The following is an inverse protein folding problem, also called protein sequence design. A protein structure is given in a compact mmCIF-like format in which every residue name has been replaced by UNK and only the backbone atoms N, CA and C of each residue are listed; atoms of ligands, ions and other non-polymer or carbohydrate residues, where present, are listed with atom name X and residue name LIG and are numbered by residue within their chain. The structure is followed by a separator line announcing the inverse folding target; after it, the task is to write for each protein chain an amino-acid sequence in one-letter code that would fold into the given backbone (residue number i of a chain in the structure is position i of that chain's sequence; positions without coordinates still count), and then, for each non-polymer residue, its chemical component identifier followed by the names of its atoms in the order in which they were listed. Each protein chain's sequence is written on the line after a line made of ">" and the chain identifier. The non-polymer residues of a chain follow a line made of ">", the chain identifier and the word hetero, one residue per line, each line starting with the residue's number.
data_IF_905006991077
#
_entry.id   IF_905006991077
#
_cell.length_a   1.000
_cell.length_b   1.000
_cell.length_c   1.000
_cell.angle_alpha   90.00
_cell.angle_beta   90.00
_cell.angle_gamma   90.00
#
_symmetry.space_group_name_H-M   'P 1'
#
loop_
_entity.id
_entity.type
_entity.pdbx_description
1 polymer ?
#
# COMPACT_ATOMS: atom_id res chain seq x y z
N UNK A 1 37.98 20.25 -22.50
CA UNK A 1 37.30 20.21 -22.01
C UNK A 1 36.94 19.74 -20.55
N UNK A 2 36.45 20.61 -19.85
CA UNK A 2 36.66 19.74 -18.16
C UNK A 2 34.73 19.86 -17.91
N UNK A 3 34.89 18.61 -17.24
CA UNK A 3 33.64 17.95 -16.81
C UNK A 3 33.28 17.72 -15.28
N UNK A 4 34.11 18.46 -14.35
CA UNK A 4 33.69 18.53 -13.39
C UNK A 4 32.52 19.78 -12.66
N UNK A 5 32.75 20.99 -13.22
CA UNK A 5 31.10 21.69 -13.74
C UNK A 5 29.99 21.12 -13.29
N UNK A 6 30.07 19.67 -13.95
CA UNK A 6 28.59 18.33 -14.37
C UNK A 6 28.36 18.17 -13.31
N UNK A 7 29.58 17.36 -12.30
CA UNK A 7 29.58 17.23 -10.91
C UNK A 7 29.48 18.00 -9.81
N UNK A 8 29.74 19.50 -10.40
CA UNK A 8 29.52 20.42 -9.25
C UNK A 8 28.12 21.14 -9.23
N UNK A 9 27.38 20.36 -10.40
CA UNK A 9 25.35 20.67 -10.33
C UNK A 9 24.89 19.63 -9.79
N UNK A 10 25.66 18.27 -10.05
CA UNK A 10 25.12 16.99 -9.62
C UNK A 10 25.03 17.44 -8.03
N UNK A 11 26.38 17.90 -7.30
CA UNK A 11 26.27 18.30 -6.33
C UNK A 11 25.35 18.73 -5.40
N UNK A 12 25.48 20.13 -5.95
CA UNK A 12 24.75 20.78 -5.61
C UNK A 12 23.16 20.19 -5.10
N UNK A 13 22.63 19.67 -6.49
CA UNK A 13 21.43 19.00 -6.33
C UNK A 13 20.87 17.93 -5.16
N UNK A 14 22.14 17.21 -5.06
CA UNK A 14 22.39 16.31 -3.42
C UNK A 14 22.25 16.89 -2.53
N UNK A 15 23.15 18.11 -2.37
CA UNK A 15 23.16 18.70 -0.79
C UNK A 15 21.78 19.39 -0.98
N UNK A 16 21.42 19.72 -1.74
CA UNK A 16 19.99 21.08 -1.62
C UNK A 16 18.72 19.68 -1.31
N UNK A 17 18.59 18.70 -1.83
CA UNK A 17 17.69 17.66 -1.57
C UNK A 17 17.60 17.20 -0.14
N UNK A 18 19.16 16.66 0.09
CA UNK A 18 19.37 15.85 1.74
C UNK A 18 19.20 17.02 2.78
N UNK A 19 19.23 18.44 2.15
CA UNK A 19 18.49 18.97 3.47
C UNK A 19 16.64 19.49 3.43
N UNK A 20 16.25 18.31 2.41
CA UNK A 20 14.91 19.19 2.02
C UNK A 20 14.57 19.53 1.28
N UNK A 21 15.33 20.13 0.28
CA UNK A 21 14.42 20.98 -0.83
C UNK A 21 13.81 20.07 -1.51
N UNK A 22 13.21 20.62 -2.44
CA UNK A 22 12.32 19.92 -3.40
C UNK A 22 12.37 20.70 -5.23
N UNK A 23 12.95 19.66 -6.10
CA UNK A 23 12.93 19.54 -7.32
C UNK A 23 11.69 19.13 -8.36
N UNK A 24 11.34 20.02 -8.69
CA UNK A 24 10.11 19.27 -9.60
C UNK A 24 10.67 18.85 -10.69
N UNK A 25 10.43 18.31 -11.80
CA UNK A 25 10.80 17.95 -12.85
C UNK A 25 9.74 17.58 -14.55
N UNK A 26 10.08 18.06 -15.27
CA UNK A 26 9.05 17.42 -16.37
C UNK A 26 10.25 17.33 -17.05
N UNK A 27 10.44 16.08 -18.12
CA UNK A 27 11.06 15.48 -19.21
C UNK A 27 10.26 15.65 -20.39
N UNK A 28 10.03 16.27 -20.90
CA UNK A 28 9.48 16.86 -22.13
C UNK A 28 10.15 16.20 -23.77
N UNK A 29 11.78 15.55 -23.71
CA UNK A 29 12.25 15.33 -24.83
C UNK A 29 13.30 14.52 -24.01
N UNK A 30 14.11 13.83 -24.86
CA UNK A 30 15.20 12.73 -24.64
C UNK A 30 16.08 13.14 -24.42
N UNK A 31 16.26 12.93 -22.86
CA UNK A 31 17.31 13.00 -21.53
C UNK A 31 18.57 12.14 -22.07
N UNK A 32 19.23 12.53 -22.14
CA UNK A 32 21.25 11.58 -22.01
C UNK A 32 22.09 11.61 -21.22
N UNK A 33 22.90 10.55 -20.82
CA UNK A 33 23.75 11.44 -20.29
C UNK A 33 24.09 11.24 -18.82
N UNK A 34 24.15 12.63 -18.42
CA UNK A 34 24.27 13.68 -17.24
C UNK A 34 22.66 13.88 -16.50
N UNK A 35 21.65 14.37 -17.40
CA UNK A 35 20.42 14.47 -16.60
C UNK A 35 19.57 13.71 -16.56
N UNK A 36 19.83 12.60 -16.92
CA UNK A 36 19.10 11.33 -16.04
C UNK A 36 19.65 11.18 -14.81
N UNK A 37 20.75 11.76 -14.65
CA UNK A 37 21.00 11.30 -12.78
C UNK A 37 20.79 12.58 -12.44
N UNK A 38 20.60 13.81 -13.06
CA UNK A 38 20.03 14.93 -12.17
C UNK A 38 18.74 14.58 -11.67
N UNK A 39 17.67 14.02 -12.86
CA UNK A 39 16.47 13.94 -12.82
C UNK A 39 16.04 13.30 -11.24
N UNK A 40 17.12 12.05 -11.22
CA UNK A 40 17.13 10.54 -10.44
C UNK A 40 17.41 11.43 -8.87
N UNK A 41 18.56 12.35 -8.52
CA UNK A 41 18.79 12.68 -7.52
C UNK A 41 17.94 13.64 -7.08
N UNK A 42 16.94 14.54 -7.91
CA UNK A 42 15.93 14.96 -8.02
C UNK A 42 14.89 14.49 -7.33
N UNK A 43 14.00 13.78 -7.66
CA UNK A 43 12.82 12.71 -7.66
C UNK A 43 12.63 11.46 -7.57
N UNK A 44 13.67 10.47 -7.56
CA UNK A 44 13.71 9.34 -7.69
C UNK A 44 13.94 8.01 -6.22
N UNK A 45 15.06 9.36 -5.48
CA UNK A 45 15.82 8.11 -4.40
C UNK A 45 14.50 8.06 -3.54
N UNK A 46 14.81 7.69 -2.09
CA UNK A 46 13.62 7.70 -1.20
C UNK A 46 13.51 8.80 0.04
N UNK A 47 14.81 9.75 -0.22
CA UNK A 47 14.43 10.76 0.50
C UNK A 47 13.72 12.19 -0.31
N UNK A 48 13.69 11.87 -1.58
CA UNK A 48 13.28 13.11 -2.66
C UNK A 48 11.82 13.11 -2.40
N UNK A 49 11.28 14.69 -1.95
CA UNK A 49 10.30 15.45 -1.89
C UNK A 49 9.45 15.55 -3.60
N UNK A 50 10.75 15.61 -4.66
CA UNK A 50 10.18 16.31 -5.94
C UNK A 50 9.26 15.14 -6.69
N UNK A 51 8.53 15.82 -7.80
CA UNK A 51 7.74 14.73 -8.80
C UNK A 51 8.67 15.00 -10.02
N UNK A 52 8.39 13.58 -10.77
CA UNK A 52 9.05 13.77 -12.08
C UNK A 52 7.68 13.33 -13.19
N UNK A 53 7.42 14.25 -13.86
CA UNK A 53 6.33 14.15 -15.12
C UNK A 53 6.91 14.01 -16.52
N UNK A 54 6.57 12.45 -16.91
CA UNK A 54 7.02 12.48 -18.53
C UNK A 54 5.93 12.63 -19.71
N UNK A 55 6.22 13.01 -20.62
CA UNK A 55 5.21 13.50 -21.87
C UNK A 55 5.46 12.54 -22.67
N UNK A 56 4.75 12.20 -24.10
CA UNK A 56 5.09 10.97 -24.80
C UNK A 56 5.94 11.33 -25.52
N UNK A 57 7.11 12.38 -26.17
CA UNK A 57 8.03 12.66 -26.83
C UNK A 57 9.27 12.58 -25.55
N UNK A 58 9.18 11.90 -24.44
CA UNK A 58 10.36 11.97 -23.35
C UNK A 58 10.99 10.46 -23.19
N UNK A 59 11.90 10.62 -23.11
CA UNK A 59 12.64 9.27 -22.65
C UNK A 59 13.86 9.81 -22.09
N UNK A 60 14.51 9.20 -21.06
CA UNK A 60 15.62 9.38 -19.92
C UNK A 60 16.81 8.54 -19.98
N UNK A 61 17.79 8.23 -21.21
CA UNK A 61 18.64 7.47 -21.09
C UNK A 61 19.64 7.49 -20.78
N UNK A 62 21.06 6.95 -20.25
CA UNK A 62 22.21 6.60 -19.73
C UNK A 62 22.82 6.75 -21.09
N UNK A 63 22.61 6.14 -22.56
CA UNK A 63 23.39 6.03 -23.60
C UNK A 63 22.23 5.93 -24.45
N UNK A 64 22.31 6.81 -25.75
CA UNK A 64 20.73 6.21 -26.72
C UNK A 64 21.18 5.41 -27.89
N UNK A 65 20.25 5.30 -28.36
CA UNK A 65 19.93 4.02 -28.84
C UNK A 65 21.34 3.44 -29.97
N UNK A 66 21.76 4.23 -30.73
CA UNK A 66 22.39 4.46 -32.00
C UNK A 66 23.90 4.51 -31.10
N UNK A 67 24.15 5.09 -30.13
CA UNK A 67 25.58 4.46 -29.08
C UNK A 67 25.15 3.09 -28.71
N UNK A 68 24.38 2.64 -28.34
CA UNK A 68 23.85 1.14 -28.30
C UNK A 68 24.48 0.31 -28.82
N UNK A 69 23.59 0.33 -29.75
CA UNK A 69 24.01 -0.83 -31.20
C UNK A 69 25.55 -0.27 -31.53
N UNK A 70 26.05 1.01 -31.62
CA UNK A 70 27.50 0.52 -31.95
C UNK A 70 28.50 -0.07 -31.32
N UNK A 71 28.28 0.14 -29.89
CA UNK A 71 28.94 -0.34 -28.99
C UNK A 71 29.10 -1.60 -28.63
N UNK A 72 27.42 -2.27 -29.22
CA UNK A 72 27.08 -3.98 -29.52
C UNK A 72 26.62 -4.26 -28.08
N UNK A 73 25.81 -2.88 -27.25
CA UNK A 73 25.22 -3.20 -25.99
C UNK A 73 23.72 -3.84 -26.69
N UNK A 74 22.74 -3.96 -25.41
CA UNK A 74 21.10 -4.39 -25.86
C UNK A 74 20.62 -3.21 -25.83
N UNK A 75 20.02 -3.15 -27.38
CA UNK A 75 19.16 -1.99 -27.05
C UNK A 75 17.65 -2.64 -27.35
N UNK A 76 16.73 -1.60 -27.93
CA UNK A 76 15.52 -1.24 -27.96
C UNK A 76 15.38 -0.58 -29.54
N UNK A 77 14.23 -0.87 -29.92
CA UNK A 77 13.77 0.13 -31.36
C UNK A 77 14.07 1.02 -31.43
N UNK A 78 13.93 2.00 -30.50
CA UNK A 78 14.21 3.52 -30.09
C UNK A 78 14.79 4.10 -28.85
N UNK A 79 14.76 5.07 -28.25
CA UNK A 79 14.82 5.69 -27.31
C UNK A 79 13.75 5.66 -26.27
N UNK A 80 12.92 5.49 -26.81
CA UNK A 80 11.74 5.39 -26.09
C UNK A 80 10.99 4.07 -25.27
N UNK A 81 11.68 3.11 -26.27
CA UNK A 81 11.58 1.57 -25.63
C UNK A 81 12.84 1.56 -24.61
N UNK A 82 13.88 2.14 -24.62
CA UNK A 82 14.96 2.22 -23.34
C UNK A 82 14.59 3.29 -22.38
N UNK A 83 13.70 3.94 -22.27
CA UNK A 83 13.83 4.88 -21.20
C UNK A 83 12.77 5.67 -21.15
N UNK A 84 11.60 5.21 -21.69
CA UNK A 84 10.03 6.25 -22.55
C UNK A 84 9.44 5.57 -21.28
N UNK A 85 8.20 6.38 -21.20
CA UNK A 85 7.28 6.63 -19.86
C UNK A 85 6.74 5.08 -19.94
N UNK A 86 5.87 4.46 -20.65
CA UNK A 86 5.00 3.65 -20.38
C UNK A 86 5.40 2.04 -20.21
N UNK A 87 7.21 1.90 -20.95
CA UNK A 87 7.49 0.40 -20.89
C UNK A 87 8.72 0.45 -19.88
N UNK A 88 8.95 1.32 -19.25
CA UNK A 88 10.35 1.67 -18.68
C UNK A 88 9.85 2.58 -17.37
N UNK A 89 9.50 3.63 -17.61
CA UNK A 89 9.69 4.78 -16.03
C UNK A 89 8.79 4.67 -15.44
N UNK A 90 7.56 4.63 -16.00
CA UNK A 90 6.06 4.71 -15.58
C UNK A 90 6.12 2.86 -14.65
N UNK A 91 6.36 1.97 -15.65
CA UNK A 91 6.14 0.66 -14.69
C UNK A 91 7.51 0.54 -13.71
N UNK A 92 8.80 0.97 -13.42
CA UNK A 92 9.50 0.99 -12.32
C UNK A 92 9.31 1.91 -11.66
N UNK A 93 8.43 2.77 -11.96
CA UNK A 93 8.16 3.29 -10.37
C UNK A 93 9.31 4.59 -10.26
N UNK A 94 9.95 4.94 -11.81
CA UNK A 94 10.82 6.50 -11.58
C UNK A 94 10.39 7.87 -11.85
N UNK A 95 9.27 7.50 -12.72
CA UNK A 95 8.63 8.75 -13.06
C UNK A 95 7.07 8.64 -12.10
N UNK A 96 6.74 9.40 -11.63
CA UNK A 96 5.43 9.40 -11.00
C UNK A 96 4.75 9.86 -11.94
N UNK A 97 4.59 10.60 -12.98
CA UNK A 97 3.45 10.87 -13.45
C UNK A 97 3.38 11.32 -15.27
N UNK A 98 2.21 10.55 -16.19
CA UNK A 98 2.61 10.85 -17.53
C UNK A 98 1.72 12.05 -17.76
N UNK A 99 1.97 12.89 -18.42
CA UNK A 99 0.92 13.87 -18.96
C UNK A 99 1.14 13.71 -20.21
N UNK A 100 -0.11 14.14 -21.27
CA UNK A 100 -0.23 14.48 -22.50
C UNK A 100 0.59 15.27 -23.62
N UNK A 101 0.84 16.13 -22.82
CA UNK A 101 1.80 16.98 -23.32
C UNK A 101 2.53 18.33 -22.02
N UNK A 102 2.92 19.80 -22.32
CA UNK A 102 3.55 20.32 -21.56
C UNK A 102 2.21 21.07 -20.85
N UNK A 103 1.45 21.18 -21.46
CA UNK A 103 0.20 21.95 -20.96
C UNK A 103 -0.04 20.82 -19.50
N UNK A 104 -0.69 19.93 -19.68
CA UNK A 104 -1.04 18.59 -19.15
C UNK A 104 0.12 19.10 -18.03
N UNK A 105 1.57 18.70 -18.73
CA UNK A 105 2.38 18.54 -17.26
C UNK A 105 2.17 19.70 -16.41
N UNK A 106 2.34 21.07 -16.53
CA UNK A 106 2.64 22.00 -15.58
C UNK A 106 1.11 22.06 -15.28
N UNK A 107 -0.32 21.52 -15.51
CA UNK A 107 -1.51 21.21 -14.68
C UNK A 107 -0.97 20.20 -13.97
N UNK A 108 -0.43 19.21 -13.78
CA UNK A 108 0.24 18.35 -12.59
C UNK A 108 1.00 18.93 -11.88
N UNK A 109 2.05 19.58 -12.16
CA UNK A 109 3.22 20.79 -11.32
C UNK A 109 2.03 21.57 -10.28
N UNK A 110 0.95 22.22 -11.01
CA UNK A 110 0.07 23.30 -10.20
C UNK A 110 -0.72 22.73 -9.46
N UNK A 111 -1.46 21.42 -9.53
CA UNK A 111 -1.94 20.53 -8.72
C UNK A 111 -1.03 19.88 -7.56
N UNK A 112 0.15 19.86 -7.87
CA UNK A 112 1.02 19.13 -6.87
C UNK A 112 1.32 20.51 -6.18
N UNK A 113 1.53 21.65 -6.52
CA UNK A 113 1.87 22.69 -5.68
C UNK A 113 0.72 23.11 -4.82
N UNK A 114 -0.55 23.25 -5.63
CA UNK A 114 -1.88 23.22 -4.51
C UNK A 114 -1.90 22.29 -3.12
N UNK A 115 -1.09 21.18 -2.86
CA UNK A 115 -1.09 20.59 -1.69
C UNK A 115 0.56 20.53 -1.23
N UNK A 116 1.32 20.75 -1.40
CA UNK A 116 3.03 20.98 -1.07
C UNK A 116 3.57 22.01 -1.31
N UNK A 117 2.96 23.57 -1.63
CA UNK A 117 3.51 24.73 -1.46
C UNK A 117 3.29 24.98 -0.46
N UNK A 118 4.48 25.51 0.54
CA UNK A 118 4.81 26.38 1.76
C UNK A 118 5.08 28.01 1.56
N UNK A 119 4.65 28.71 2.25
CA UNK A 119 4.70 30.00 1.79
C UNK A 119 5.52 30.51 2.61
N UNK A 120 6.87 31.49 2.55
CA UNK A 120 8.18 31.71 3.30
C UNK A 120 7.50 32.16 4.48
N UNK A 121 7.55 31.56 5.76
CA UNK A 121 7.29 32.11 7.17
C UNK A 121 6.13 30.98 7.97
N UNK A 122 5.70 30.22 6.64
CA UNK A 122 5.35 29.18 6.80
C UNK A 122 6.22 27.70 7.53
N UNK A 123 5.09 26.64 8.29
CA UNK A 123 5.38 25.32 8.63
C UNK A 123 5.55 24.61 7.68
N UNK A 124 4.00 24.78 6.59
CA UNK A 124 3.39 23.80 6.03
C UNK A 124 2.55 24.45 4.99
N UNK A 125 2.26 23.94 4.19
CA UNK A 125 0.97 24.08 2.88
C UNK A 125 -0.29 24.66 3.62
N UNK A 126 -1.01 25.61 2.88
CA UNK A 126 -2.34 26.24 3.88
C UNK A 126 -3.75 25.71 3.35
N UNK A 127 -4.11 25.58 4.21
CA UNK A 127 -5.36 24.93 4.67
C UNK A 127 -6.40 25.68 3.33
N UNK A 128 -7.02 24.98 2.53
CA UNK A 128 -8.31 25.98 1.49
C UNK A 128 -9.25 25.92 1.86
N UNK A 129 -10.24 26.95 1.37
CA UNK A 129 -11.65 27.07 1.81
C UNK A 129 -12.08 25.83 0.79
N UNK A 130 -13.49 24.95 2.38
CA UNK A 130 -14.19 24.10 1.27
C UNK A 130 -15.33 24.39 1.41
N UNK A 131 -15.81 23.41 0.79
CA UNK A 131 -17.61 23.43 0.87
C UNK A 131 -18.12 22.24 1.06
N UNK A 132 -17.20 21.23 1.88
CA UNK A 132 -17.57 19.83 1.62
C UNK A 132 -17.85 19.87 3.40
N UNK A 133 -18.94 19.34 3.97
CA UNK A 133 -18.85 19.33 5.10
C UNK A 133 -17.66 18.21 6.01
N UNK A 134 -17.32 18.99 7.25
CA UNK A 134 -16.16 18.48 7.69
C UNK A 134 -17.07 17.08 8.70
N UNK A 135 -18.25 16.90 8.87
CA UNK A 135 -18.87 15.55 9.56
C UNK A 135 -19.41 15.23 8.23
N UNK A 136 -19.21 15.38 6.93
CA UNK A 136 -19.74 14.39 6.43
C UNK A 136 -19.93 13.05 6.30
N UNK A 137 -20.87 12.41 6.31
CA UNK A 137 -20.79 10.88 6.36
C UNK A 137 -20.29 10.22 5.20
N UNK A 138 -19.49 9.53 4.97
CA UNK A 138 -18.66 8.97 4.10
C UNK A 138 -19.39 7.52 3.75
N UNK A 139 -20.19 6.95 4.54
CA UNK A 139 -21.08 5.93 4.41
C UNK A 139 -21.72 5.63 2.75
N UNK A 140 -22.41 6.97 2.84
CA UNK A 140 -23.12 7.19 1.67
C UNK A 140 -22.71 7.01 0.18
N UNK A 141 -21.50 7.29 0.35
CA UNK A 141 -20.41 7.55 -0.90
C UNK A 141 -20.64 5.82 -1.72
N UNK A 142 -21.10 6.14 -3.24
CA UNK A 142 -21.02 5.12 -4.12
C UNK A 142 -19.73 4.42 -3.70
N UNK A 143 -19.80 2.98 -3.78
CA UNK A 143 -19.64 1.85 -4.56
C UNK A 143 -19.52 1.46 -5.55
N UNK A 144 -18.45 1.17 -6.25
CA UNK A 144 -18.50 0.48 -7.70
C UNK A 144 -17.56 -0.17 -8.42
N UNK A 145 -17.54 -1.40 -7.36
CA UNK A 145 -16.27 -2.48 -7.94
C UNK A 145 -16.83 -3.62 -9.00
N UNK A 146 -16.98 -3.97 -10.08
CA UNK A 146 -17.40 -5.54 -10.64
C UNK A 146 -17.15 -6.77 -9.36
N UNK A 147 -18.80 -7.31 -9.87
CA UNK A 147 -18.63 -9.03 -8.81
C UNK A 147 -18.54 -8.24 -7.41
N UNK A 148 -18.65 -6.88 -6.71
CA UNK A 148 -19.10 -6.42 -5.64
C UNK A 148 -20.09 -6.68 -5.10
N UNK A 149 -20.75 -7.00 -3.70
CA UNK A 149 -22.13 -6.79 -3.34
C UNK A 149 -22.61 -5.41 -2.62
N UNK A 150 -21.43 -4.66 -2.65
CA UNK A 150 -21.22 -3.27 -2.18
C UNK A 150 -22.02 -2.20 -2.91
N UNK A 151 -22.97 -1.59 -2.18
CA UNK A 151 -23.22 -0.62 -3.03
C UNK A 151 -22.48 1.02 -2.63
N UNK A 152 -22.63 0.89 -1.16
CA UNK A 152 -22.10 2.27 -0.79
C UNK A 152 -20.59 2.10 -0.05
N UNK A 153 -20.41 2.94 0.56
CA UNK A 153 -18.97 2.41 1.35
C UNK A 153 -19.14 2.06 2.98
N UNK A 154 -20.93 2.23 3.18
CA UNK A 154 -21.59 1.74 4.23
C UNK A 154 -21.07 0.26 4.51
N UNK A 155 -21.76 -0.40 3.40
CA UNK A 155 -21.73 -1.76 2.85
C UNK A 155 -20.75 -2.67 3.64
N UNK A 156 -19.11 -1.75 3.00
CA UNK A 156 -18.00 -2.21 3.57
C UNK A 156 -18.19 -2.78 5.16
N UNK A 157 -18.10 -1.62 5.51
CA UNK A 157 -18.36 -1.63 7.57
C UNK A 157 -19.40 -2.33 8.11
N UNK A 158 -20.57 -2.53 7.22
CA UNK A 158 -21.81 -3.48 7.30
C UNK A 158 -21.40 -4.60 8.50
N UNK A 159 -21.63 -5.45 9.61
CA UNK A 159 -21.73 -6.50 9.87
C UNK A 159 -22.71 -7.10 9.18
N UNK A 160 -23.75 -6.68 8.31
CA UNK A 160 -24.99 -7.48 7.50
C UNK A 160 -23.77 -8.23 6.23
N UNK A 161 -23.42 -6.98 6.16
CA UNK A 161 -23.18 -7.23 4.36
C UNK A 161 -21.61 -8.06 4.46
N UNK A 162 -20.72 -7.81 5.63
CA UNK A 162 -19.22 -8.20 5.14
C UNK A 162 -18.59 -7.90 7.14
N UNK A 163 -19.14 -9.17 7.69
CA UNK A 163 -19.10 -9.62 9.10
C UNK A 163 -17.90 -10.03 9.68
N UNK A 164 -16.97 -10.43 8.75
CA UNK A 164 -15.80 -10.73 9.21
C UNK A 164 -14.84 -9.63 8.19
N UNK A 165 -14.81 -8.83 7.92
CA UNK A 165 -14.27 -7.77 6.80
C UNK A 165 -13.03 -8.46 5.95
N UNK A 166 -13.86 -9.22 5.25
CA UNK A 166 -12.94 -10.22 4.24
C UNK A 166 -13.55 -10.06 3.06
N UNK A 167 -14.77 -9.71 2.92
CA UNK A 167 -15.01 -9.11 1.14
C UNK A 167 -14.15 -8.40 0.81
N UNK A 168 -13.68 -8.25 -0.78
CA UNK A 168 -13.04 -7.12 -0.97
C UNK A 168 -13.83 -6.07 -1.56
N UNK A 169 -13.03 -5.20 -1.64
CA UNK A 169 -13.90 -3.23 -1.48
C UNK A 169 -12.71 -2.54 -2.73
N UNK A 170 -12.64 -1.57 -3.06
CA UNK A 170 -11.87 -0.85 -4.15
C UNK A 170 -11.30 0.36 -2.97
N UNK A 171 -10.08 0.54 -2.61
CA UNK A 171 -9.40 1.09 -1.78
C UNK A 171 -9.53 2.97 -1.86
N UNK A 172 -9.76 2.71 -3.81
CA UNK A 172 -9.74 4.51 -4.18
C UNK A 172 -10.86 4.83 -3.82
N UNK A 173 -11.82 4.21 -3.70
CA UNK A 173 -13.38 4.78 -3.28
C UNK A 173 -13.72 4.80 -2.26
N UNK A 174 -12.67 4.41 -1.47
CA UNK A 174 -12.79 4.77 0.09
C UNK A 174 -12.20 5.96 0.43
N UNK A 175 -10.87 6.01 -0.24
CA UNK A 175 -9.68 7.33 -0.13
C UNK A 175 -10.56 8.56 -0.64
N UNK A 176 -11.32 8.54 -1.91
CA UNK A 176 -11.96 9.57 -2.29
C UNK A 176 -13.20 9.95 -1.62
N UNK A 177 -14.26 9.07 -0.87
CA UNK A 177 -15.13 9.39 0.22
C UNK A 177 -14.55 10.18 1.29
N UNK A 178 -13.59 10.25 1.52
CA UNK A 178 -13.21 10.29 3.28
C UNK A 178 -11.79 11.94 2.45
N UNK A 179 -11.66 11.75 1.02
CA UNK A 179 -11.68 13.32 0.73
C UNK A 179 -12.71 14.36 0.47
N UNK A 180 -12.28 15.59 0.47
CA UNK A 180 -12.75 16.57 0.34
C UNK A 180 -13.21 16.59 -1.47
N UNK A 181 -14.39 16.80 -2.09
CA UNK A 181 -15.78 16.47 -3.00
C UNK A 181 -15.45 17.65 -3.84
N UNK A 182 -14.99 18.76 -3.33
CA UNK A 182 -15.19 20.02 -3.99
C UNK A 182 -13.23 20.29 -4.63
N UNK A 183 -12.54 19.22 -4.34
CA UNK A 183 -11.06 19.26 -4.51
C UNK A 183 -10.79 18.00 -5.24
N UNK A 184 -9.62 18.63 -5.92
CA UNK A 184 -9.27 17.28 -7.14
C UNK A 184 -8.25 16.45 -5.95
N UNK A 185 -8.12 15.12 -6.70
CA UNK A 185 -6.98 14.44 -5.83
C UNK A 185 -5.74 14.30 -7.20
N UNK A 186 -4.77 14.06 -6.70
CA UNK A 186 -3.24 13.57 -7.59
C UNK A 186 -2.97 12.25 -7.41
N UNK A 187 -2.85 10.93 -7.74
CA UNK A 187 -2.47 9.88 -7.64
C UNK A 187 -1.23 9.85 -8.17
N UNK A 188 0.07 9.22 -7.38
CA UNK A 188 1.26 9.38 -7.23
C UNK A 188 1.80 8.17 -7.77
N UNK A 189 2.15 7.73 -8.99
CA UNK A 189 2.87 6.15 -9.12
C UNK A 189 1.37 5.49 -9.97
N UNK A 190 0.42 6.04 -10.28
CA UNK A 190 -0.74 5.09 -10.74
C UNK A 190 -0.12 4.35 -11.80
N UNK A 191 0.73 4.56 -12.45
CA UNK A 191 1.57 3.66 -13.57
C UNK A 191 2.40 2.69 -12.96
N UNK A 192 2.81 2.62 -11.84
CA UNK A 192 4.00 1.75 -11.16
C UNK A 192 3.61 0.64 -11.02
N UNK A 193 4.00 -0.53 -11.95
CA UNK A 193 3.57 -2.09 -12.09
C UNK A 193 4.29 -3.04 -11.23
N UNK A 194 3.62 -3.67 -10.52
CA UNK A 194 3.17 -4.76 -9.60
C UNK A 194 3.66 -3.58 -8.37
N UNK A 195 3.07 -2.38 -7.94
CA UNK A 195 2.62 -1.50 -6.52
C UNK A 195 1.37 -1.52 -6.42
N UNK A 196 0.25 -1.68 -7.47
CA UNK A 196 -0.72 -1.56 -7.21
C UNK A 196 -1.94 -1.83 -5.77
N UNK A 197 -1.08 -2.48 -5.15
CA UNK A 197 -1.40 -2.87 -3.81
C UNK A 197 -1.43 -1.83 -2.60
N UNK A 198 -0.82 -0.23 -2.89
CA UNK A 198 -0.25 0.90 -2.12
C UNK A 198 -0.75 1.70 -3.16
N UNK A 199 -1.83 2.26 -2.94
CA UNK A 199 -2.69 3.42 -3.51
C UNK A 199 -1.77 4.67 -2.72
N UNK A 200 -1.69 5.58 -3.26
CA UNK A 200 -0.80 7.26 -2.76
C UNK A 200 -2.06 8.31 -3.36
N UNK A 201 -2.55 9.04 -2.78
CA UNK A 201 -2.97 10.30 -3.12
C UNK A 201 -2.67 11.53 -2.36
N UNK A 202 -2.26 12.82 -3.40
CA UNK A 202 -2.51 13.70 -2.56
C UNK A 202 -3.41 14.90 -2.76
N UNK A 203 -4.17 14.73 -1.74
CA UNK A 203 -5.51 15.29 -1.48
C UNK A 203 -5.92 16.27 -0.53
N UNK A 204 -6.80 16.64 -0.09
CA UNK A 204 -7.53 17.61 1.06
C UNK A 204 -8.63 16.85 1.79
N UNK A 205 -8.27 17.17 3.29
CA UNK A 205 -9.33 16.40 3.96
C UNK A 205 -9.81 17.76 4.94
N UNK A 206 -10.97 18.33 5.09
CA UNK A 206 -11.49 19.79 5.60
C UNK A 206 -10.55 20.46 5.18
N UNK A 207 -9.93 20.24 3.89
CA UNK A 207 -9.16 21.90 3.54
C UNK A 207 -7.91 21.54 3.60
N UNK A 208 -7.61 20.95 4.67
CA UNK A 208 -6.14 20.37 4.91
C UNK A 208 -5.50 19.72 3.33
N UNK A 209 -4.26 20.05 3.15
CA UNK A 209 -3.46 19.08 2.25
C UNK A 209 -2.84 17.72 2.98
N UNK A 210 -3.23 16.63 2.49
CA UNK A 210 -2.65 15.17 3.31
C UNK A 210 -1.88 14.37 2.04
N UNK A 211 -0.74 13.55 2.55
CA UNK A 211 -0.51 12.39 1.56
C UNK A 211 -1.25 11.38 2.35
N UNK A 212 -2.96 10.70 1.38
CA UNK A 212 -3.05 9.66 1.57
C UNK A 212 -2.87 8.56 1.18
N UNK A 213 -2.52 7.96 1.77
CA UNK A 213 -1.87 6.03 1.66
C UNK A 213 -3.05 5.59 1.45
N UNK A 214 -3.51 4.69 1.01
CA UNK A 214 -4.53 3.39 0.77
C UNK A 214 -4.16 2.12 0.54
N UNK A 215 -4.06 0.82 1.58
CA UNK A 215 -3.69 -0.13 0.99
C UNK A 215 -4.75 -0.69 0.53
N UNK A 216 -4.72 -1.86 -0.34
CA UNK A 216 -5.65 -1.83 -1.93
C UNK A 216 -6.23 -3.39 -0.78
N UNK A 217 -7.32 -2.82 -1.02
CA UNK A 217 -8.40 -4.51 -0.46
C UNK A 217 -8.95 -5.35 -1.34
N UNK A 218 -8.91 -5.36 -2.60
CA UNK A 218 -9.22 -6.28 -3.69
C UNK A 218 -7.58 -7.03 -3.77
N UNK A 219 -7.77 -8.40 -4.53
CA UNK A 219 -6.65 -8.66 -5.59
C UNK A 219 -6.25 -8.11 -6.69
N UNK A 220 -5.32 -8.26 -7.14
CA UNK A 220 -4.34 -7.28 -8.26
C UNK A 220 -3.66 -8.03 -8.80
N UNK A 221 -4.03 -8.71 -10.31
CA UNK A 221 -3.48 -9.42 -10.97
C UNK A 221 -2.04 -9.13 -11.41
N UNK A 222 -0.72 -10.45 -11.31
CA UNK A 222 0.13 -10.13 -11.70
C UNK A 222 0.64 -9.41 -13.10
N UNK A 223 1.32 -8.69 -13.18
CA UNK A 223 1.91 -8.45 -14.77
C UNK A 223 3.27 -9.67 -15.21
N UNK A 224 2.79 -9.74 -16.49
CA UNK A 224 3.88 -10.69 -16.68
C UNK A 224 3.58 -12.25 -16.99
N UNK A 225 4.81 -12.95 -17.13
CA UNK A 225 4.04 -14.73 -16.67
C UNK A 225 5.03 -14.48 -14.91
N UNK A 226 4.12 -15.04 -13.94
CA UNK A 226 4.45 -15.47 -12.66
C UNK A 226 5.73 -16.04 -12.36
N UNK A 227 6.78 -16.18 -11.70
CA UNK A 227 7.53 -16.79 -11.37
C UNK A 227 6.61 -18.23 -10.36
N UNK A 228 7.54 -19.00 -10.75
CA UNK A 228 7.17 -20.16 -9.86
C UNK A 228 7.44 -20.76 -8.39
N UNK A 229 7.90 -19.60 -7.60
CA UNK A 229 8.20 -19.96 -6.63
C UNK A 229 7.60 -18.28 -5.84
N UNK A 230 6.88 -17.71 -6.69
CA UNK A 230 5.83 -15.88 -6.58
C UNK A 230 4.84 -16.93 -6.71
N UNK A 231 3.74 -15.02 -6.16
CA UNK A 231 2.18 -15.71 -6.52
C UNK A 231 1.76 -15.00 -7.71
N UNK A 232 0.91 -15.72 -8.06
CA UNK A 232 -0.25 -15.71 -9.66
C UNK A 232 -0.94 -13.70 -9.32
N UNK A 233 -1.09 -13.71 -8.37
CA UNK A 233 -2.01 -12.66 -8.06
C UNK A 233 -1.58 -12.10 -6.57
N UNK A 234 -1.45 -10.35 -6.52
CA UNK A 234 -1.49 -9.73 -5.29
C UNK A 234 -2.42 -9.78 -4.87
N UNK A 235 -2.27 -10.23 -3.38
CA UNK A 235 -3.63 -10.62 -2.66
C UNK A 235 -3.75 -9.17 -1.69
N UNK A 236 -5.32 -9.09 -1.26
CA UNK A 236 -5.74 -8.02 -0.58
C UNK A 236 -5.08 -7.84 0.63
N UNK A 237 -4.75 -6.83 1.03
CA UNK A 237 -4.19 -6.05 2.58
C UNK A 237 -2.63 -6.89 2.26
N UNK A 238 -2.00 -6.91 1.77
CA UNK A 238 -0.80 -6.78 1.23
C UNK A 238 0.18 -6.32 0.77
N UNK A 239 1.20 -6.15 1.17
CA UNK A 239 2.75 -5.37 0.75
C UNK A 239 3.26 -6.18 0.09
N UNK A 240 3.98 -5.74 -0.91
CA UNK A 240 4.88 -6.54 -1.94
C UNK A 240 6.02 -5.49 -2.04
N UNK A 241 7.31 -6.15 -2.32
CA UNK A 241 8.36 -5.22 -2.48
C UNK A 241 8.19 -3.71 -3.35
N UNK A 242 7.51 -3.73 -3.93
CA UNK A 242 7.23 -2.36 -5.36
C UNK A 242 6.15 -1.59 -4.39
N UNK A 243 5.31 -2.24 -4.00
CA UNK A 243 3.69 -1.40 -2.84
C UNK A 243 4.93 -1.08 -1.78
N UNK A 244 5.92 -1.92 -1.06
CA UNK A 244 6.54 -1.18 0.25
C UNK A 244 7.52 0.24 -0.16
N UNK A 245 7.91 -0.14 -1.25
CA UNK A 245 9.23 1.03 -2.07
C UNK A 245 8.30 2.13 -2.23
N UNK A 246 7.01 1.90 -2.92
CA UNK A 246 5.89 3.28 -2.93
C UNK A 246 5.25 4.09 -1.79
N UNK A 247 4.98 2.78 -0.86
CA UNK A 247 4.67 3.76 0.73
C UNK A 247 5.99 4.17 1.41
N UNK A 248 7.16 3.58 1.24
CA UNK A 248 8.09 4.70 2.54
C UNK A 248 8.12 6.10 1.66
N UNK A 249 8.21 5.75 0.02
CA UNK A 249 8.99 7.06 -0.86
C UNK A 249 7.82 8.19 -0.34
N UNK A 250 6.56 7.32 -0.84
CA UNK A 250 5.50 8.39 -0.10
C UNK A 250 5.36 9.29 1.08
N UNK A 251 5.88 8.22 2.17
CA UNK A 251 5.49 8.70 3.65
C UNK A 251 7.17 9.98 3.98
N UNK A 252 8.08 9.32 2.81
CA UNK A 252 9.39 10.68 3.09
C UNK A 252 9.09 11.38 2.44
N UNK A 253 8.43 11.63 1.69
CA UNK A 253 7.95 12.53 -0.12
C UNK A 253 7.18 13.76 1.04
N UNK A 254 6.31 13.20 1.90
CA UNK A 254 5.39 14.14 2.96
C UNK A 254 5.90 14.53 4.49
N UNK A 255 7.16 14.30 4.61
CA UNK A 255 7.30 14.38 5.95
C UNK A 255 7.65 15.79 6.03
N UNK A 256 7.81 16.33 7.14
CA UNK A 256 7.87 17.91 7.24
C UNK A 256 6.99 18.88 6.09
N UNK A 257 5.73 18.26 5.93
CA UNK A 257 5.54 19.29 4.75
C UNK A 257 3.95 18.98 4.88
N UNK A 258 3.13 17.95 4.92
CA UNK A 258 2.22 17.48 4.79
C UNK A 258 1.51 16.64 5.95
N UNK A 259 0.59 16.42 6.60
CA UNK A 259 0.22 14.98 6.99
C UNK A 259 0.25 13.87 6.52
N UNK A 260 0.29 12.81 7.09
CA UNK A 260 0.02 11.49 6.43
C UNK A 260 -1.14 11.06 6.80
N UNK A 261 -2.01 10.77 6.27
CA UNK A 261 -3.16 9.75 6.67
C UNK A 261 -3.10 8.33 5.94
N UNK A 262 -3.17 7.09 7.00
CA UNK A 262 -3.32 5.79 6.22
C UNK A 262 -4.83 5.22 6.25
N UNK A 263 -5.14 4.74 5.33
CA UNK A 263 -6.21 3.95 5.48
C UNK A 263 -6.12 2.19 5.37
N UNK A 264 -6.13 1.40 6.14
CA UNK A 264 -5.26 0.38 6.41
C UNK A 264 -6.14 -0.96 6.28
N UNK A 265 -6.37 -1.47 5.37
CA UNK A 265 -6.63 -3.04 5.43
C UNK A 265 -5.25 -3.54 5.67
N UNK A 266 -4.65 -4.04 6.10
CA UNK A 266 -2.89 -4.43 6.17
C UNK A 266 -3.34 -5.76 6.95
N UNK A 267 -2.68 -7.18 6.23
CA UNK A 267 -2.44 -8.11 6.66
C UNK A 267 -0.91 -8.80 6.99
N UNK A 268 -0.22 -8.05 6.24
CA UNK A 268 1.31 -8.09 6.51
C UNK A 268 1.98 -7.77 5.30
N UNK A 269 2.90 -8.19 4.86
CA UNK A 269 3.86 -8.44 3.98
C UNK A 269 4.42 -9.60 3.27
N UNK A 270 4.69 -10.17 1.93
CA UNK A 270 4.57 -11.18 1.68
C UNK A 270 5.72 -11.60 1.59
N UNK A 271 6.04 -12.96 1.73
CA UNK A 271 7.03 -13.73 2.28
C UNK A 271 8.09 -14.54 1.18
N UNK A 272 6.96 -14.71 -0.21
CA UNK A 272 7.55 -16.06 -0.91
C UNK A 272 8.96 -15.70 -1.39
N UNK A 273 9.45 -16.40 -1.88
CA UNK A 273 11.21 -16.61 -2.24
C UNK A 273 11.05 -15.11 -3.64
N UNK A 274 9.90 -15.24 -4.60
CA UNK A 274 10.37 -14.22 -5.33
C UNK A 274 10.40 -12.65 -4.44
N UNK A 275 9.37 -12.36 -3.93
CA UNK A 275 9.30 -11.00 -3.20
C UNK A 275 10.55 -10.78 -1.99
N UNK A 276 10.76 -12.06 -1.14
CA UNK A 276 12.29 -11.95 -0.55
C UNK A 276 13.38 -11.37 -1.40
N UNK A 277 13.52 -11.98 -2.93
CA UNK A 277 15.05 -11.58 -4.00
C UNK A 277 14.59 -10.28 -4.42
N UNK A 278 12.70 -9.69 -4.27
CA UNK A 278 13.10 -8.35 -5.26
C UNK A 278 13.12 -7.49 -3.90
N UNK A 279 13.69 -7.94 -2.56
CA UNK A 279 13.66 -6.85 -1.49
C UNK A 279 12.95 -6.53 -0.53
N UNK A 280 12.14 -7.37 -0.40
CA UNK A 280 10.80 -7.30 0.71
C UNK A 280 11.36 -6.85 1.42
N UNK A 281 12.39 -7.39 2.78
CA UNK A 281 12.66 -6.76 4.24
C UNK A 281 13.44 -5.66 3.63
N UNK A 282 13.98 -5.10 2.92
CA UNK A 282 14.64 -3.49 2.64
C UNK A 282 13.65 -2.71 3.00
N UNK A 283 12.21 -2.92 1.60
CA UNK A 283 11.30 -1.81 1.69
C UNK A 283 10.72 -2.10 3.02
N UNK A 284 10.42 -2.82 3.18
CA UNK A 284 9.66 -3.41 4.36
C UNK A 284 9.66 -2.53 5.58
N UNK A 285 11.48 -2.69 5.52
CA UNK A 285 12.13 -1.91 6.97
C UNK A 285 11.94 -0.04 6.30
N UNK A 286 12.14 0.13 5.08
CA UNK A 286 12.44 1.32 4.88
C UNK A 286 10.77 2.38 5.07
N UNK A 287 9.67 1.65 5.42
CA UNK A 287 8.43 1.38 6.01
C UNK A 287 8.93 2.43 7.40
N UNK A 288 9.28 1.17 8.11
CA UNK A 288 9.12 1.36 9.61
C UNK A 288 10.24 3.01 9.70
N UNK A 289 11.43 2.68 9.03
CA UNK A 289 12.27 3.89 8.96
C UNK A 289 11.65 5.61 8.78
N UNK A 290 10.91 5.20 7.43
CA UNK A 290 10.04 6.69 7.30
C UNK A 290 8.97 7.16 8.44
N UNK A 291 8.83 6.21 8.92
CA UNK A 291 7.63 6.28 10.01
C UNK A 291 8.05 7.08 11.02
N UNK A 292 9.31 6.32 11.81
CA UNK A 292 9.95 7.10 13.10
C UNK A 292 10.88 8.31 12.59
N UNK A 293 10.81 8.79 11.50
CA UNK A 293 11.81 9.71 11.07
C UNK A 293 10.04 11.31 10.36
N UNK A 294 9.15 10.58 10.09
CA UNK A 294 8.20 11.56 9.90
C UNK A 294 8.16 12.71 10.79
N UNK A 295 7.98 13.78 10.44
CA UNK A 295 8.17 15.16 10.71
C UNK A 295 6.49 15.70 10.33
N UNK A 296 5.58 15.48 11.91
CA UNK A 296 4.34 16.08 11.09
C UNK A 296 3.13 14.73 11.86
N UNK A 297 1.72 15.33 12.14
CA UNK A 297 0.79 14.10 12.16
C UNK A 297 0.75 13.32 11.15
N UNK A 298 0.13 11.85 12.10
CA UNK A 298 0.09 10.36 11.15
C UNK A 298 -1.30 10.09 11.71
N UNK A 299 -1.82 10.33 11.13
CA UNK A 299 -3.57 9.27 11.08
C UNK A 299 -3.37 7.87 10.80
N UNK A 300 -3.17 7.29 11.34
CA UNK A 300 -3.54 5.10 10.93
C UNK A 300 -5.06 5.24 11.15
N UNK A 301 -5.38 4.60 10.37
CA UNK A 301 -7.19 4.41 10.24
C UNK A 301 -7.03 2.76 9.94
N UNK A 302 -7.33 1.90 10.92
CA UNK A 302 -7.79 0.01 10.29
C UNK A 302 -8.81 0.30 10.02
N UNK A 303 -9.07 -0.03 8.42
CA UNK A 303 -10.22 0.00 8.04
C UNK A 303 -10.75 -1.24 7.94
N UNK A 304 -10.21 -2.79 7.98
CA UNK A 304 -10.51 -4.06 8.10
C UNK A 304 -9.41 -4.83 9.26
N UNK A 305 -8.02 -5.21 8.54
CA UNK A 305 -7.22 -5.41 9.46
C UNK A 305 -5.96 -5.05 9.85
N UNK A 306 -5.32 -5.06 10.84
CA UNK A 306 -3.50 -4.30 10.80
C UNK A 306 -3.39 -5.74 12.02
N UNK A 307 -2.50 -6.25 10.62
CA UNK A 307 -1.58 -7.69 11.10
C UNK A 307 -0.24 -7.85 10.75
N UNK A 308 0.49 -8.91 11.55
CA UNK A 308 2.09 -9.08 10.86
C UNK A 308 2.74 -8.08 11.06
N UNK A 309 4.13 -8.30 10.18
CA UNK A 309 5.28 -7.27 9.95
C UNK A 309 4.37 -5.75 9.82
N UNK A 310 3.18 -5.82 9.16
CA UNK A 310 2.92 -4.13 9.34
C UNK A 310 2.49 -3.81 10.57
N UNK A 311 1.48 -4.71 11.82
CA UNK A 311 1.78 -4.17 12.67
C UNK A 311 2.73 -3.34 13.36
N UNK A 312 4.29 -3.92 13.19
CA UNK A 312 5.58 -3.43 13.54
C UNK A 312 5.88 -2.16 13.03
N UNK A 313 6.01 -1.77 11.31
CA UNK A 313 6.27 -0.82 10.46
C UNK A 313 5.25 0.37 10.93
N UNK A 314 4.03 -0.17 10.85
CA UNK A 314 3.08 1.51 11.34
C UNK A 314 2.88 1.37 12.50
N UNK A 315 3.42 1.10 13.65
CA UNK A 315 3.07 0.98 15.04
C UNK A 315 2.99 2.32 15.70
N UNK A 316 2.36 3.09 16.44
CA UNK A 316 2.26 4.16 17.33
C UNK A 316 3.45 4.54 18.13
N UNK A 317 4.27 2.92 18.18
CA UNK A 317 5.34 3.73 19.66
C UNK A 317 6.56 3.64 18.33
N UNK A 318 6.23 3.58 17.20
CA UNK A 318 7.17 4.18 16.28
C UNK A 318 7.32 5.78 15.80
N UNK A 319 6.45 6.82 16.22
CA UNK A 319 6.05 8.10 16.33
C UNK A 319 5.23 8.12 17.10
N UNK A 320 5.52 9.56 18.14
CA UNK A 320 4.67 10.02 18.77
C UNK A 320 3.86 10.96 18.97
N UNK A 321 3.85 11.35 17.31
CA UNK A 321 2.73 11.99 16.61
C UNK A 321 1.68 11.36 15.95
N UNK A 322 2.17 9.71 15.86
CA UNK A 322 1.00 9.10 15.26
C UNK A 322 -0.37 8.60 16.38
N UNK A 323 -1.48 8.81 15.59
CA UNK A 323 -3.13 8.92 16.38
C UNK A 323 -3.17 7.22 15.05
N UNK A 324 -3.90 6.42 16.13
CA UNK A 324 -4.51 5.16 15.82
C UNK A 324 -5.76 5.04 15.95
N UNK A 325 -6.82 5.06 14.83
CA UNK A 325 -8.28 4.86 15.35
C UNK A 325 -8.30 3.55 14.05
N UNK A 326 -9.47 2.99 14.70
CA UNK A 326 -10.10 1.68 14.16
C UNK A 326 -11.64 1.98 14.08
N UNK A 327 -12.23 1.07 12.49
CA UNK A 327 -13.53 1.39 12.70
C UNK A 327 -13.90 0.04 13.10
N UNK A 328 -15.26 0.15 14.12
CA UNK A 328 -15.58 -1.12 14.81
C UNK A 328 -15.89 -1.93 13.81
N UNK A 329 -15.79 -3.03 14.31
CA UNK A 329 -15.91 -4.41 13.60
C UNK A 329 -14.07 -4.82 13.18
N UNK A 330 -12.94 -4.07 13.15
CA UNK A 330 -11.89 -4.79 12.27
C UNK A 330 -11.25 -5.42 13.45
N UNK A 331 -10.01 -6.12 12.53
CA UNK A 331 -9.33 -6.71 13.53
C UNK A 331 -7.62 -6.35 13.82
N UNK A 332 -7.31 -6.21 14.59
CA UNK A 332 -5.75 -6.02 15.12
C UNK A 332 -5.04 -6.62 16.21
N UNK A 333 -3.91 -7.60 15.56
CA UNK A 333 -3.16 -8.50 16.48
C UNK A 333 -1.64 -8.91 15.73
N UNK A 334 -0.59 -9.61 15.96
CA UNK A 334 0.77 -9.60 15.69
C UNK A 334 0.56 -10.59 15.07
N UNK A 335 -0.39 -11.55 14.61
CA UNK A 335 -0.41 -12.60 13.82
C UNK A 335 -2.44 -12.99 13.39
N UNK A 336 -2.75 -13.15 11.86
CA UNK A 336 -3.88 -13.24 11.69
C UNK A 336 -4.46 -14.94 12.52
N UNK A 337 -5.86 -14.82 12.65
CA UNK A 337 -6.40 -16.43 13.11
C UNK A 337 -6.21 -17.57 12.48
N UNK A 338 -6.22 -17.05 10.46
CA UNK A 338 -5.75 -18.57 10.27
C UNK A 338 -4.19 -18.77 10.22
N UNK A 339 -3.25 -18.01 9.50
CA UNK A 339 -1.81 -18.05 10.29
C UNK A 339 -1.84 -18.68 11.57
N UNK A 340 -2.52 -18.16 12.31
CA UNK A 340 -2.38 -18.92 14.21
C UNK A 340 -2.59 -19.90 14.41
N UNK A 341 -3.86 -20.20 13.86
CA UNK A 341 -4.38 -21.42 13.93
C UNK A 341 -3.29 -22.76 12.83
N UNK A 342 -2.92 -21.95 11.78
CA UNK A 342 -1.79 -23.10 10.76
C UNK A 342 -0.48 -23.28 11.32
N UNK A 343 0.06 -22.21 12.55
CA UNK A 343 1.37 -22.66 12.73
C UNK A 343 1.48 -22.59 14.35
N UNK A 344 0.50 -21.64 15.25
CA UNK A 344 0.60 -21.89 17.04
C UNK A 344 -0.03 -22.94 17.27
N UNK A 345 -1.69 -22.42 16.61
CA UNK A 345 -2.42 -24.21 17.31
C UNK A 345 -2.32 -25.25 16.02
N UNK A 346 -1.72 -25.36 15.41
CA UNK A 346 -1.37 -26.46 14.59
C UNK A 346 -1.75 -27.73 15.50
N UNK A 347 -1.20 -28.46 16.31
CA UNK A 347 -1.54 -29.16 17.57
C UNK A 347 -2.87 -29.13 17.82
N UNK A 348 -3.42 -28.56 17.97
CA UNK A 348 -5.08 -28.03 18.69
C UNK A 348 -5.49 -28.58 17.50
N UNK A 349 -5.79 -27.63 16.34
CA UNK A 349 -6.47 -28.20 15.02
C UNK A 349 -6.11 -29.41 14.79
N UNK A 350 -5.25 -30.25 14.46
CA UNK A 350 -4.75 -31.67 14.52
C UNK A 350 -5.45 -32.81 15.32
N UNK A 351 -5.54 -32.29 16.80
CA UNK A 351 -6.15 -32.88 17.91
C UNK A 351 -7.61 -33.00 17.82
N UNK A 352 -7.99 -31.49 17.47
CA UNK A 352 -9.79 -31.64 17.05
C UNK A 352 -9.91 -32.47 15.87
N UNK A 353 -9.22 -32.52 14.77
CA UNK A 353 -8.97 -33.34 13.43
C UNK A 353 -9.51 -34.76 13.81
N UNK A 354 -8.56 -35.28 14.71
CA UNK A 354 -8.31 -36.80 15.05
C UNK A 354 -9.12 -37.60 15.81
N UNK A 355 -10.21 -36.11 16.56
CA UNK A 355 -11.10 -36.65 17.74
C UNK A 355 -12.59 -36.45 16.78
N UNK A 356 -12.59 -36.33 15.84
CA UNK A 356 -13.82 -35.94 15.20
C UNK A 356 -14.56 -37.12 14.61
N UNK A 357 -15.65 -37.09 14.71
CA UNK A 357 -16.50 -38.52 14.58
C UNK A 357 -16.44 -38.93 13.39
N UNK A 358 -16.44 -38.53 12.07
CA UNK A 358 -16.51 -38.61 11.22
C UNK A 358 -15.17 -39.46 10.55
N UNK A 359 -14.25 -38.68 10.79
CA UNK A 359 -12.25 -39.51 11.00
C UNK A 359 -12.45 -40.67 11.59
N UNK A 360 -12.71 -40.62 12.84
CA UNK A 360 -12.22 -41.98 13.80
C UNK A 360 -13.43 -42.94 13.26
N UNK A 361 -14.70 -42.78 13.11
CA UNK A 361 -15.47 -43.90 12.32
C UNK A 361 -14.67 -44.53 11.27
N UNK A 362 -14.26 -43.82 10.13
CA UNK A 362 -13.07 -44.04 9.18
C UNK A 362 -12.05 -44.79 9.21
N UNK A 363 -11.18 -44.18 10.40
CA UNK A 363 -10.44 -45.06 11.03
C UNK A 363 -10.38 -46.47 11.58
N UNK A 364 -11.42 -46.65 12.04
CA UNK A 364 -12.10 -47.39 12.51
C UNK A 364 -12.21 -49.11 11.50
N UNK A 365 -12.95 -48.48 10.37
CA UNK A 365 -13.35 -48.71 9.63
C UNK A 365 -12.55 -49.44 8.40
N UNK A 366 -10.83 -48.55 8.62
CA UNK A 366 -10.29 -48.73 7.72
C UNK A 366 -9.40 -49.76 8.12
N UNK A 367 -9.44 -50.13 9.47
CA UNK A 367 -8.61 -51.02 10.39
C UNK A 367 -9.33 -52.12 10.55
N UNK A 368 -10.66 -52.51 10.68
CA UNK A 368 -10.96 -53.68 10.22
C UNK A 368 -11.29 -54.54 8.65
N UNK A 369 -11.42 -53.73 8.06
CA UNK A 369 -10.91 -53.70 6.29
C UNK A 369 -9.56 -54.46 5.79
N UNK A 370 -9.67 -55.45 4.77
CA UNK A 370 -8.68 -55.37 3.55
C UNK A 370 -8.83 -55.93 2.40
N UNK A 371 -7.48 -55.94 1.79
CA UNK A 371 -7.87 -55.82 0.37
C UNK A 371 -8.19 -54.98 -0.65
N UNK A 372 -8.80 -54.79 -1.37
CA UNK A 372 -9.23 -53.98 -2.12
C UNK A 372 -10.24 -52.56 -1.20
N UNK A 373 -11.02 -53.02 -0.59
CA UNK A 373 -12.09 -52.60 0.55
C UNK A 373 -11.43 -51.45 0.99
N UNK A 374 -9.93 -52.13 1.89
CA UNK A 374 -9.11 -51.00 2.75
C UNK A 374 -8.18 -49.76 2.02
N UNK A 375 -8.19 -50.77 0.73
CA UNK A 375 -7.53 -49.07 -0.23
C UNK A 375 -8.58 -48.12 -0.12
N UNK A 376 -9.89 -48.49 -0.73
CA UNK A 376 -11.09 -47.73 -0.67
C UNK A 376 -11.00 -46.92 0.02
N UNK A 377 -10.96 -47.18 1.81
CA UNK A 377 -11.42 -46.51 2.89
C UNK A 377 -10.39 -46.04 2.81
N UNK A 378 -9.52 -46.24 3.04
CA UNK A 378 -7.85 -45.55 3.11
C UNK A 378 -7.91 -43.82 2.30
N UNK A 379 -8.63 -43.85 0.78
CA UNK A 379 -8.34 -42.93 -0.14
C UNK A 379 -9.55 -42.17 0.59
N UNK A 380 -10.89 -42.55 0.98
CA UNK A 380 -11.99 -41.90 1.76
C UNK A 380 -11.64 -40.98 3.01
N UNK A 381 -10.78 -41.59 3.75
CA UNK A 381 -10.16 -41.24 5.15
C UNK A 381 -9.22 -40.03 4.91
N UNK A 382 -8.52 -40.04 3.99
CA UNK A 382 -7.71 -38.99 3.28
C UNK A 382 -8.40 -37.60 2.85
N UNK A 383 -9.03 -38.08 2.38
CA UNK A 383 -9.93 -36.79 1.69
C UNK A 383 -11.26 -36.35 3.00
N UNK A 384 -11.25 -37.01 3.87
CA UNK A 384 -12.39 -36.76 4.51
C UNK A 384 -11.23 -35.93 5.79
N UNK A 385 -10.31 -36.73 6.09
CA UNK A 385 -9.76 -35.82 7.06
C UNK A 385 -9.11 -34.45 6.58
N UNK A 386 -8.38 -34.36 5.29
CA UNK A 386 -8.75 -33.39 4.94
C UNK A 386 -9.60 -32.23 4.79
N UNK A 387 -10.83 -32.45 4.12
CA UNK A 387 -11.85 -31.74 4.87
C UNK A 387 -12.10 -31.33 5.95
N UNK A 388 -11.87 -32.44 7.05
CA UNK A 388 -12.71 -32.10 8.40
C UNK A 388 -10.99 -30.77 9.35
N UNK A 389 -9.91 -31.04 8.83
CA UNK A 389 -8.74 -30.42 8.79
C UNK A 389 -8.80 -28.91 9.03
N UNK A 390 -9.55 -28.70 7.26
CA UNK A 390 -9.94 -27.25 6.99
C UNK A 390 -11.12 -26.60 8.03
N UNK A 391 -11.54 -27.11 8.03
CA UNK A 391 -12.90 -26.88 9.03
C UNK A 391 -12.40 -26.96 10.57
N UNK A 392 -11.50 -27.53 11.12
CA UNK A 392 -11.08 -27.24 12.50
C UNK A 392 -9.95 -25.89 12.45
N UNK A 393 -9.34 -25.72 11.39
CA UNK A 393 -8.47 -24.44 11.10
C UNK A 393 -9.45 -23.34 11.38
N UNK A 394 -10.18 -23.58 10.00
CA UNK A 394 -11.67 -22.06 10.33
C UNK A 394 -11.90 -22.18 11.72
N UNK A 395 -12.31 -23.07 12.44
CA UNK A 395 -12.74 -22.74 13.99
C UNK A 395 -11.76 -22.35 14.61
N UNK A 396 -10.69 -22.79 14.74
CA UNK A 396 -9.57 -22.36 15.50
C UNK A 396 -9.37 -21.08 15.03
N UNK A 397 -9.36 -20.31 13.73
CA UNK A 397 -8.91 -19.36 13.38
C UNK A 397 -10.14 -18.23 14.14
N UNK A 398 -11.11 -18.96 13.92
CA UNK A 398 -12.31 -17.93 14.14
C UNK A 398 -12.53 -17.91 15.76
N UNK A 399 -11.80 -18.46 16.62
CA UNK A 399 -11.98 -17.84 17.94
C UNK A 399 -10.68 -17.28 18.43
N UNK A 400 -9.57 -17.30 17.60
CA UNK A 400 -8.78 -16.77 17.84
C UNK A 400 -9.05 -15.48 17.63
N UNK A 401 -9.50 -14.68 16.15
CA UNK A 401 -9.94 -13.74 15.66
C UNK A 401 -11.00 -12.71 16.91
N UNK A 402 -11.66 -13.70 17.54
CA UNK A 402 -12.86 -13.25 18.64
C UNK A 402 -12.25 -13.02 19.82
N UNK A 403 -10.98 -13.38 20.23
CA UNK A 403 -10.31 -13.07 20.97
C UNK A 403 -9.38 -11.64 21.06
N UNK A 404 -8.79 -11.53 19.25
CA UNK A 404 -7.66 -10.72 19.27
C UNK A 404 -8.71 -9.52 18.41
N UNK A 405 -10.03 -9.20 19.24
CA UNK A 405 -10.97 -8.04 18.14
C UNK A 405 -10.75 -7.00 18.23
N UNK A 406 -10.95 -5.34 17.96
CA UNK A 406 -10.32 -4.00 17.92
C UNK A 406 -10.18 -3.40 19.41
N UNK A 407 -11.04 -3.87 20.13
CA UNK A 407 -11.77 -3.34 21.40
C UNK A 407 -10.57 -3.98 22.44
N UNK A 408 -9.70 -4.95 22.26
CA UNK A 408 -8.14 -5.50 23.01
C UNK A 408 -7.16 -4.98 22.62
N UNK A 409 -7.16 -4.50 21.44
CA UNK A 409 -6.22 -3.47 20.89
C UNK A 409 -6.10 -2.08 21.44
N UNK A 410 -7.49 -1.74 21.39
CA UNK A 410 -7.22 -0.55 22.63
C UNK A 410 -7.23 -0.20 23.70
N UNK A 411 -7.37 -1.76 24.86
CA UNK A 411 -7.12 -1.97 25.99
C UNK A 411 -5.45 -2.22 25.93
N UNK A 412 -5.07 -2.72 25.24
CA UNK A 412 -3.02 -2.45 25.45
C UNK A 412 -2.93 -1.46 24.80
N UNK A 413 -3.70 -0.24 24.52
CA UNK A 413 -2.80 1.19 23.91
C UNK A 413 -2.30 0.36 22.48
N UNK A 414 -2.43 0.00 22.19
CA UNK A 414 -1.67 0.04 20.40
C UNK A 414 -3.20 0.64 19.49
N UNK A 415 -4.24 0.99 20.22
CA UNK A 415 -5.27 1.74 18.89
C UNK A 415 -5.66 2.84 19.78
N UNK A 416 -5.93 3.81 19.71
CA UNK A 416 -6.25 5.14 20.60
C UNK A 416 -7.60 5.12 20.87
N UNK A 417 -8.74 4.72 19.51
CA UNK A 417 -10.13 5.23 19.51
C UNK A 417 -10.46 3.73 18.63
N UNK A 418 -11.68 3.53 18.99
CA UNK A 418 -12.48 2.66 17.79
C UNK A 418 -13.78 3.72 17.82
N UNK A 419 -14.14 3.72 16.37
CA UNK A 419 -14.99 4.80 15.76
C UNK A 419 -16.24 4.40 14.84
N UNK A 420 -17.17 4.56 14.75
CA UNK A 420 -18.07 4.18 13.51
C UNK A 420 -17.40 4.97 12.27
N UNK A 421 -18.25 3.88 11.02
CA UNK A 421 -17.65 4.35 9.43
C UNK A 421 -17.80 5.62 9.38
N UNK A 422 -19.18 6.16 10.04
CA UNK A 422 -19.48 8.08 9.20
C UNK A 422 -18.60 8.52 10.34
N UNK A 423 -18.03 8.26 11.19
CA UNK A 423 -16.92 9.31 12.08
C UNK A 423 -15.50 8.83 11.38
N UNK A 424 -15.67 8.60 9.90
CA UNK A 424 -13.73 8.34 9.91
C UNK A 424 -13.27 9.48 9.14
N UNK A 425 -14.26 10.44 8.43
CA UNK A 425 -13.73 11.88 8.00
C UNK A 425 -13.43 12.88 9.12
N UNK A 426 -14.45 13.26 10.07
CA UNK A 426 -14.59 14.36 11.08
C UNK A 426 -13.35 13.51 12.00
N UNK A 427 -12.96 12.38 11.82
CA UNK A 427 -12.04 12.00 13.39
C UNK A 427 -10.59 12.12 12.60
N UNK A 428 -10.79 11.80 11.35
CA UNK A 428 -9.19 12.18 10.81
C UNK A 428 -8.73 13.74 10.57
N UNK A 429 -9.78 14.71 10.75
CA UNK A 429 -9.37 16.03 10.76
C UNK A 429 -9.29 16.42 12.05
N UNK A 430 -9.96 16.17 13.13
CA UNK A 430 -9.75 16.44 14.36
C UNK A 430 -8.23 15.86 14.71
N UNK A 431 -7.52 14.30 14.64
CA UNK A 431 -6.58 13.95 14.71
C UNK A 431 -5.49 14.78 14.06
N UNK A 432 -5.55 15.50 12.87
CA UNK A 432 -4.16 16.34 12.54
C UNK A 432 -4.52 17.66 13.26
N UNK A 433 -5.68 18.15 13.53
CA UNK A 433 -5.91 19.43 14.07
C UNK A 433 -5.54 19.39 15.45
N UNK A 434 -5.62 18.36 16.28
CA UNK A 434 -4.62 18.15 17.67
C UNK A 434 -3.40 17.76 18.07
N UNK A 435 -2.73 17.66 16.70
CA UNK A 435 -1.43 17.36 16.72
C UNK A 435 -0.36 18.56 16.34
N UNK A 436 -1.15 19.34 15.46
CA UNK A 436 -0.94 20.63 14.93
C UNK A 436 -1.06 21.73 15.70
N UNK A 437 -1.60 22.13 16.96
CA UNK A 437 -1.85 22.97 17.47
C UNK A 437 -1.38 22.90 18.67
#
# INVERSE_FOLDING_TARGET
>A
ENMDWVGAALRRIVEFTQDGGEINVVVASINVGAQPYWNAEATMLMHTRGILVMTPDSAMVLTGKQSLDFSGGVSAEDNFGIGGYDRVMGPNGQAQYWAKDLVDAYGILLAHYENTWVAPGESGPRRAPTSDPHDRDVTTHPHTLAGSDFTTVGDIFSSATNPDRKKPFDIRTLMRAVADQDHGTLERWAGMADAETAVVLDARIGGIPVCLLGIESKAVARRGVPPTDGPDVYTAGTLFPRSSKKAARAINAASGNRPLVVLANLSGFDGSPDSMRALQLEYGAEIGRAVVNFDGPIVFVVVSRYHGGAFVVFSKALNPRMTVLAVEGSFASVIGGAPAAAVVFARDVDKRTASDPRVADLEARVAAASGAERAALATELIAVRTAVRAEKLGQVASEFDRVHDIHRAVQVGSVDAVISASEIRPRIIQAIEATTA
#
